data_IF_465513699095
#
_entry.id   IF_465513699095
#
_cell.length_a   1.000
_cell.length_b   1.000
_cell.length_c   1.000
_cell.angle_alpha   90.00
_cell.angle_beta   90.00
_cell.angle_gamma   90.00
#
_symmetry.space_group_name_H-M   'P 1'
#
loop_
_entity.id
_entity.type
_entity.pdbx_description
1 polymer ?
#
# COMPACT_ATOMS: atom_id res chain seq x y z
N UNK A 1 -12.65 15.94 2.93
CA UNK A 1 -11.33 16.74 3.04
C UNK A 1 -9.83 16.14 3.18
N UNK A 2 -9.44 14.92 3.85
CA UNK A 2 -8.28 14.34 3.86
C UNK A 2 -7.51 14.01 2.89
N UNK A 3 -8.22 13.02 1.81
CA UNK A 3 -7.80 12.79 0.63
C UNK A 3 -7.11 14.41 0.09
N UNK A 4 -8.15 15.46 -0.22
CA UNK A 4 -8.17 16.45 -0.61
C UNK A 4 -6.60 17.18 -0.32
N UNK A 5 -6.63 17.06 0.71
CA UNK A 5 -5.53 17.67 2.19
C UNK A 5 -4.08 16.97 1.11
N UNK A 6 -4.04 15.85 1.08
CA UNK A 6 -2.93 14.90 0.61
C UNK A 6 -2.39 15.42 -0.84
N UNK A 7 -3.86 15.09 -1.54
CA UNK A 7 -3.52 15.80 -3.25
C UNK A 7 -2.87 16.97 -2.84
N UNK A 8 -3.44 17.86 -2.57
CA UNK A 8 -2.57 19.28 -2.12
C UNK A 8 -1.42 19.34 -1.91
N UNK A 9 -0.95 18.25 -1.03
CA UNK A 9 0.25 18.46 -0.78
C UNK A 9 1.59 17.52 -1.23
N UNK A 10 0.82 16.85 -2.36
CA UNK A 10 1.54 15.56 -3.07
C UNK A 10 1.67 16.20 -4.71
N UNK A 11 2.47 16.99 -4.60
CA UNK A 11 2.56 17.70 -6.20
C UNK A 11 3.25 16.79 -7.47
N UNK A 12 4.50 16.20 -6.95
CA UNK A 12 4.85 15.14 -8.35
C UNK A 12 3.67 13.67 -8.25
N UNK A 13 2.50 13.46 -7.02
CA UNK A 13 1.50 12.82 -8.08
C UNK A 13 0.24 13.19 -8.40
N UNK A 14 0.20 14.60 -7.82
CA UNK A 14 -1.19 15.47 -8.17
C UNK A 14 -1.04 16.04 -9.86
N UNK A 15 0.15 16.19 -10.43
CA UNK A 15 0.75 17.04 -11.46
C UNK A 15 1.41 15.92 -12.34
N UNK A 16 3.04 15.31 -11.92
CA UNK A 16 4.01 14.36 -12.83
C UNK A 16 3.21 13.20 -13.15
N UNK A 17 2.59 12.22 -11.95
CA UNK A 17 2.10 11.07 -11.87
C UNK A 17 0.90 11.03 -12.62
N UNK A 18 -0.27 11.66 -12.17
CA UNK A 18 -1.57 11.81 -12.77
C UNK A 18 -1.55 12.43 -14.41
N UNK A 19 -0.36 13.15 -14.81
CA UNK A 19 -0.70 13.20 -16.07
C UNK A 19 -0.27 12.15 -17.16
N UNK A 20 1.14 11.53 -16.58
CA UNK A 20 1.51 10.29 -17.26
C UNK A 20 0.46 8.77 -17.24
N UNK A 21 -0.39 8.79 -16.44
CA UNK A 21 -0.76 7.80 -15.88
C UNK A 21 -2.45 7.43 -17.09
N UNK A 22 -2.76 8.80 -17.72
CA UNK A 22 -4.26 9.23 -18.40
C UNK A 22 -3.15 8.88 -19.90
N UNK A 23 -2.52 8.36 -20.16
CA UNK A 23 -2.26 7.87 -21.65
C UNK A 23 -3.09 6.47 -21.93
N UNK A 24 -4.00 6.12 -20.99
CA UNK A 24 -4.69 4.82 -21.63
C UNK A 24 -4.14 3.61 -21.15
N UNK A 25 -3.25 3.24 -20.56
CA UNK A 25 -2.47 2.23 -20.29
C UNK A 25 -3.10 1.14 -19.06
N UNK A 26 -3.66 1.90 -18.63
CA UNK A 26 -4.42 1.44 -16.85
C UNK A 26 -6.01 1.29 -17.30
N UNK A 27 -6.49 1.35 -18.71
CA UNK A 27 -7.89 1.20 -18.79
C UNK A 27 -8.36 0.47 -18.52
N UNK A 28 -9.04 -0.10 -17.70
CA UNK A 28 -9.55 -1.36 -17.50
C UNK A 28 -9.04 -2.48 -16.93
N UNK A 29 -7.84 -2.05 -16.19
CA UNK A 29 -6.67 -3.14 -15.94
C UNK A 29 -7.45 -3.04 -14.51
N UNK A 30 -7.22 -4.51 -13.75
CA UNK A 30 -7.40 -4.29 -12.60
C UNK A 30 -6.26 -4.45 -11.87
N UNK A 31 -6.30 -3.53 -10.51
CA UNK A 31 -5.16 -2.66 -9.79
C UNK A 31 -5.64 -3.22 -8.26
N UNK A 32 -4.66 -4.43 -7.30
CA UNK A 32 -4.93 -4.04 -6.22
C UNK A 32 -3.47 -3.45 -5.18
N UNK A 33 -4.49 -2.25 -4.20
CA UNK A 33 -3.41 -1.76 -3.48
C UNK A 33 -3.79 -1.98 -2.27
N UNK A 34 -2.39 -2.88 -1.69
CA UNK A 34 -2.44 -3.58 0.10
C UNK A 34 -1.68 -2.70 0.51
N UNK A 35 -1.56 -2.09 1.02
CA UNK A 35 -0.25 -0.64 1.69
C UNK A 35 -1.45 -0.21 3.09
N UNK A 36 -0.40 0.60 3.92
CA UNK A 36 -1.68 1.14 5.17
C UNK A 36 -2.30 2.09 4.40
N UNK A 37 -3.57 1.65 4.73
CA UNK A 37 -4.83 2.60 4.06
C UNK A 37 -5.05 4.08 4.60
N UNK A 38 -4.19 4.70 4.56
CA UNK A 38 -4.74 6.81 4.50
C UNK A 38 -4.66 7.57 3.69
N UNK A 39 -4.83 8.75 4.06
CA UNK A 39 -5.54 9.80 2.88
C UNK A 39 -4.03 9.75 1.67
N UNK A 40 -2.66 9.66 1.84
CA UNK A 40 -2.06 9.14 1.00
C UNK A 40 -2.59 8.64 0.07
N UNK A 41 -2.18 7.41 0.76
CA UNK A 41 -2.61 5.79 -0.06
C UNK A 41 -4.03 6.15 -0.93
N UNK A 42 -5.31 6.88 -0.31
CA UNK A 42 -6.43 6.53 -1.09
C UNK A 42 -6.09 7.44 -2.08
N UNK A 43 -5.50 8.82 -1.96
CA UNK A 43 -5.34 9.38 -3.31
C UNK A 43 -4.23 8.91 -3.84
N UNK A 44 -3.47 8.01 -4.09
CA UNK A 44 -3.16 6.88 -4.90
C UNK A 44 -3.85 5.98 -5.45
N UNK A 45 -4.51 5.33 -5.04
CA UNK A 45 -5.75 4.55 -5.59
C UNK A 45 -6.56 5.44 -6.73
N UNK A 46 -6.74 6.57 -6.23
CA UNK A 46 -7.91 7.68 -6.38
C UNK A 46 -6.81 7.96 -8.08
N UNK A 47 -5.53 8.18 -8.08
CA UNK A 47 -5.21 8.24 -9.44
C UNK A 47 -5.49 7.48 -10.26
N UNK A 48 -5.00 6.27 -9.82
CA UNK A 48 -5.18 5.02 -10.71
C UNK A 48 -6.69 4.76 -11.34
N UNK A 49 -7.53 4.77 -10.30
CA UNK A 49 -8.87 4.73 -11.11
C UNK A 49 -9.46 5.85 -12.10
N UNK A 50 -8.91 7.00 -11.70
CA UNK A 50 -9.24 8.14 -12.46
C UNK A 50 -8.35 7.93 -14.04
N UNK A 51 -6.79 7.13 -13.54
CA UNK A 51 -6.43 7.00 -15.15
C UNK A 51 -7.39 5.26 -16.12
N UNK A 52 -8.44 5.06 -15.48
CA UNK A 52 -9.28 4.05 -15.65
C UNK A 52 -9.32 2.48 -15.28
N UNK A 53 -8.25 2.77 -14.14
CA UNK A 53 -8.18 0.82 -13.94
C UNK A 53 -8.86 0.66 -12.97
N UNK A 54 -9.95 -0.63 -12.67
CA UNK A 54 -10.26 -1.27 -11.85
C UNK A 54 -9.60 -1.28 -10.45
N UNK A 55 -10.00 -0.54 -9.30
CA UNK A 55 -9.47 -0.45 -8.72
C UNK A 55 -9.86 -1.39 -7.39
N UNK A 56 -9.02 -2.56 -6.44
CA UNK A 56 -9.36 -2.60 -5.37
C UNK A 56 -8.39 -2.10 -3.89
N UNK A 57 -8.85 -2.43 -2.64
CA UNK A 57 -7.76 -1.71 -1.55
C UNK A 57 -8.27 -2.31 -0.59
N UNK A 58 -6.88 -2.85 0.27
CA UNK A 58 -7.12 -3.15 1.52
C UNK A 58 -5.94 -2.43 2.16
N UNK A 59 -6.16 -2.79 3.60
CA UNK A 59 -5.27 -2.40 4.63
C UNK A 59 -3.75 -3.65 4.76
N UNK A 60 -2.44 -3.24 4.31
CA UNK A 60 -1.17 -4.30 4.53
C UNK A 60 -1.02 -4.57 6.16
N UNK A 61 -2.09 -4.09 7.42
CA UNK A 61 -2.12 -4.22 8.63
C UNK A 61 -3.42 -3.99 9.19
N UNK A 62 -3.53 -4.83 10.17
CA UNK A 62 -5.26 -4.74 10.59
C UNK A 62 -5.27 -3.71 11.50
N UNK A 63 -4.02 -3.17 11.85
CA UNK A 63 -4.67 -1.83 12.42
C UNK A 63 -4.62 -0.06 11.97
N UNK A 64 -3.88 -0.82 10.76
CA UNK A 64 -3.41 1.01 10.40
C UNK A 64 -4.21 1.57 9.27
N UNK A 65 -5.59 1.12 8.75
CA UNK A 65 -7.04 1.70 8.69
C UNK A 65 -7.42 2.85 8.88
N UNK A 66 -7.57 3.61 8.49
CA UNK A 66 -8.66 4.89 8.99
C UNK A 66 -9.59 4.89 7.95
N UNK A 67 -11.01 4.43 9.00
CA UNK A 67 -12.44 4.00 8.96
C UNK A 67 -12.90 5.02 7.63
N UNK A 68 -12.56 6.74 8.23
CA UNK A 68 -12.78 7.94 7.37
C UNK A 68 -12.12 8.08 5.99
N UNK A 69 -11.08 7.04 6.28
CA UNK A 69 -10.48 7.32 4.30
C UNK A 69 -11.15 6.26 3.59
N UNK A 70 -11.39 5.33 4.28
CA UNK A 70 -12.06 4.06 3.70
C UNK A 70 -13.35 3.92 2.81
N UNK A 71 -14.29 4.57 3.78
CA UNK A 71 -15.48 5.27 3.48
C UNK A 71 -15.35 6.28 2.23
N UNK A 72 -14.22 7.02 2.53
CA UNK A 72 -14.18 8.41 1.15
C UNK A 72 -14.09 7.31 0.04
N UNK A 73 -13.03 6.46 0.30
CA UNK A 73 -12.77 5.42 -1.07
C UNK A 73 -14.07 5.13 -1.74
N UNK A 74 -14.89 4.33 -0.92
CA UNK A 74 -16.06 3.55 -1.16
C UNK A 74 -17.49 4.73 -1.81
N UNK A 75 -17.40 5.85 -1.49
CA UNK A 75 -18.26 6.93 -1.42
C UNK A 75 -17.68 7.13 -2.97
N UNK A 76 -16.50 7.24 -3.50
CA UNK A 76 -16.13 7.43 -4.78
C UNK A 76 -16.52 5.79 -5.89
N UNK A 77 -16.71 4.97 -5.58
CA UNK A 77 -16.92 4.06 -6.05
C UNK A 77 -15.82 2.69 -6.32
N UNK A 78 -14.62 2.88 -5.20
CA UNK A 78 -13.51 2.44 -5.03
C UNK A 78 -14.25 0.83 -4.14
N UNK A 79 -13.23 -0.21 -4.61
CA UNK A 79 -13.86 -1.33 -3.82
C UNK A 79 -12.73 -1.19 -2.80
N UNK A 80 -13.39 -1.66 -1.72
CA UNK A 80 -12.67 -1.54 -0.32
C UNK A 80 -12.90 -2.65 0.98
N UNK A 81 -11.70 -3.32 1.27
CA UNK A 81 -11.87 -4.48 2.55
C UNK A 81 -10.80 -4.13 3.44
N UNK A 82 -11.24 -3.13 4.32
CA UNK A 82 -10.56 -3.10 5.08
C UNK A 82 -11.47 -2.52 6.26
N UNK A 83 -11.52 -2.58 7.57
CA UNK A 83 -11.73 -2.33 8.64
C UNK A 83 -10.76 -2.06 10.07
N UNK A 84 -10.46 -0.54 10.43
CA UNK A 84 -9.79 -0.31 11.28
C UNK A 84 -9.68 -1.50 12.90
N UNK A 85 -8.53 -2.22 13.23
CA UNK A 85 -8.56 -3.11 14.20
C UNK A 85 -9.48 -4.27 14.23
N UNK A 86 -10.13 -4.64 13.14
CA UNK A 86 -11.26 -5.58 12.64
C UNK A 86 -10.20 -7.11 13.01
N UNK A 87 -8.98 -7.10 13.77
CA UNK A 87 -8.27 -8.35 14.11
C UNK A 87 -7.59 -9.09 12.84
N UNK A 88 -6.62 -10.23 13.07
CA UNK A 88 -6.09 -11.20 12.50
C UNK A 88 -6.60 -12.06 11.44
N UNK A 89 -7.81 -12.14 12.03
CA UNK A 89 -8.49 -13.61 11.15
C UNK A 89 -10.03 -12.33 10.38
N UNK A 90 -10.55 -11.43 10.77
CA UNK A 90 -11.62 -10.47 9.07
C UNK A 90 -9.79 -9.88 8.83
N UNK A 91 -8.75 -9.38 8.54
CA UNK A 91 -7.71 -8.92 7.81
C UNK A 91 -7.48 -10.27 6.67
N UNK A 92 -7.37 -11.18 7.55
CA UNK A 92 -7.02 -12.33 6.47
C UNK A 92 -7.86 -12.67 5.43
N UNK A 93 -9.18 -12.53 6.02
CA UNK A 93 -10.53 -12.66 5.21
C UNK A 93 -10.52 -11.59 3.42
N UNK A 94 -10.46 -10.37 4.90
CA UNK A 94 -10.32 -9.06 3.79
C UNK A 94 -8.98 -9.58 2.36
N UNK A 95 -7.93 -9.43 2.60
CA UNK A 95 -6.83 -9.99 1.71
C UNK A 95 -7.23 -11.17 1.15
N UNK A 96 -7.86 -11.84 1.62
CA UNK A 96 -8.29 -13.67 0.46
C UNK A 96 -9.19 -12.70 -0.66
N UNK A 97 -10.61 -12.41 -0.20
CA UNK A 97 -11.45 -11.79 -0.84
C UNK A 97 -10.61 -10.77 -1.47
N UNK A 98 -9.87 -9.71 -1.71
CA UNK A 98 -9.51 -9.20 -2.60
C UNK A 98 -8.33 -10.28 -3.27
N UNK A 99 -7.53 -11.05 -3.41
CA UNK A 99 -7.38 -12.42 -3.94
C UNK A 99 -7.72 -12.56 -4.38
N UNK A 100 -9.27 -13.01 -4.54
CA UNK A 100 -10.30 -13.90 -5.33
C UNK A 100 -11.00 -12.40 -6.71
N UNK A 101 -10.70 -11.75 -6.76
CA UNK A 101 -10.92 -10.35 -7.46
C UNK A 101 -9.83 -10.63 -8.96
N UNK A 102 -8.92 -11.29 -8.83
CA UNK A 102 -8.08 -11.45 -9.57
C UNK A 102 -7.23 -10.36 -10.55
N UNK A 103 -6.37 -9.61 -9.33
CA UNK A 103 -5.75 -8.06 -9.68
C UNK A 103 -4.94 -8.72 -10.83
N UNK A 104 -4.18 -8.20 -11.76
CA UNK A 104 -3.44 -7.55 -12.64
C UNK A 104 -2.50 -7.88 -12.40
N UNK A 105 -2.37 -6.32 -11.61
CA UNK A 105 -1.12 -5.66 -11.26
C UNK A 105 -1.26 -5.11 -9.84
N UNK A 106 -0.41 -5.78 -8.89
CA UNK A 106 -0.52 -5.11 -7.06
C UNK A 106 0.45 -4.29 -6.86
N UNK A 107 0.01 -2.97 -6.04
CA UNK A 107 0.88 -2.39 -5.55
C UNK A 107 0.86 -2.71 -4.33
N UNK A 108 1.95 -3.75 -3.40
CA UNK A 108 1.92 -4.58 -2.05
C UNK A 108 3.18 -3.49 -0.73
N UNK A 109 2.77 -4.01 0.11
CA UNK A 109 3.62 -3.36 1.19
C UNK A 109 4.05 -5.18 2.45
N UNK A 110 5.12 -5.04 2.06
CA UNK A 110 5.18 -6.68 2.72
C UNK A 110 4.95 -7.85 2.22
N UNK A 111 4.81 -7.30 0.83
CA UNK A 111 4.18 -8.85 0.21
C UNK A 111 2.90 -9.62 0.58
N UNK A 112 1.85 -9.55 1.60
CA UNK A 112 0.85 -9.57 2.06
C UNK A 112 -0.11 -9.91 1.44
N UNK A 113 -0.49 -9.06 -0.28
CA UNK A 113 -1.78 -9.77 -0.68
C UNK A 113 -0.76 -11.21 -1.83
N UNK A 114 0.59 -10.43 -2.18
CA UNK A 114 1.49 -12.03 -3.41
C UNK A 114 1.46 -12.84 -2.48
N UNK A 115 2.26 -12.94 -1.52
CA UNK A 115 2.37 -14.50 -1.04
C UNK A 115 1.05 -15.21 -0.55
N UNK A 116 -0.22 -14.52 -0.29
CA UNK A 116 -1.54 -15.05 0.00
C UNK A 116 -2.16 -15.27 -1.15
N UNK A 117 -1.89 -14.86 -2.15
CA UNK A 117 -2.28 -15.48 -3.55
C UNK A 117 -1.64 -16.50 -4.18
N UNK A 118 -0.56 -16.47 -3.87
CA UNK A 118 -0.10 -17.97 -4.46
C UNK A 118 0.13 -18.81 -3.19
N UNK A 119 -0.87 -18.93 -2.39
CA UNK A 119 -1.45 -20.27 -1.90
C UNK A 119 -3.13 -20.34 -2.04
N UNK A 120 -3.81 -18.91 -1.64
CA UNK A 120 -5.36 -19.14 -2.14
C UNK A 120 -5.75 -19.50 -3.32
N UNK A 121 -5.31 -18.55 -4.46
CA UNK A 121 -5.95 -18.63 -5.94
C UNK A 121 -4.14 -19.06 -6.96
N UNK A 122 -3.54 -20.26 -6.49
CA UNK A 122 -2.79 -20.42 -7.31
C UNK A 122 -3.17 -19.79 -8.54
N UNK A 123 -3.99 -20.26 -9.44
CA UNK A 123 -4.51 -20.09 -10.90
C UNK A 123 -4.63 -18.30 -11.21
N UNK A 124 -4.80 -17.79 -10.48
CA UNK A 124 -5.15 -15.93 -10.37
C UNK A 124 -3.54 -15.39 -9.93
N UNK A 125 -2.66 -16.30 -9.43
CA UNK A 125 -1.18 -16.17 -8.88
C UNK A 125 -0.73 -15.92 -10.43
N UNK A 126 -1.02 -16.91 -10.88
CA UNK A 126 -0.02 -17.39 -11.81
C UNK A 126 -0.49 -16.70 -13.41
N UNK A 127 -1.53 -15.80 -13.15
CA UNK A 127 -2.09 -14.57 -14.29
C UNK A 127 -1.61 -13.49 -13.86
N UNK A 128 -0.86 -13.20 -12.49
CA UNK A 128 -0.03 -11.67 -12.26
C UNK A 128 0.67 -11.13 -13.65
N UNK A 129 0.65 -9.91 -13.65
CA UNK A 129 1.24 -9.14 -14.72
C UNK A 129 2.44 -8.17 -14.41
N UNK A 130 2.07 -8.06 -12.95
CA UNK A 130 3.27 -7.16 -11.98
C UNK A 130 3.35 -6.86 -10.42
N UNK A 131 3.91 -6.37 -10.00
CA UNK A 131 4.24 -6.78 -8.58
C UNK A 131 5.14 -5.32 -8.08
N UNK A 132 4.42 -4.27 -7.44
CA UNK A 132 5.34 -3.54 -6.77
C UNK A 132 5.44 -3.47 -5.53
N UNK A 133 6.47 -3.67 -4.71
CA UNK A 133 6.99 -3.67 -2.89
C UNK A 133 7.48 -2.70 -2.14
N UNK A 134 6.85 -2.05 -1.47
CA UNK A 134 7.44 -0.52 -0.58
C UNK A 134 8.56 -0.99 -0.06
N UNK A 135 8.61 -2.68 1.04
CA UNK A 135 9.39 -2.87 1.92
C UNK A 135 10.82 -3.59 1.98
N UNK A 136 11.44 -3.72 3.24
CA UNK A 136 12.59 -4.73 2.82
C UNK A 136 12.25 -5.90 2.36
N UNK A 137 10.99 -6.15 4.03
CA UNK A 137 10.35 -7.41 4.30
C UNK A 137 10.13 -7.74 3.33
N UNK A 138 9.10 -7.48 2.57
CA UNK A 138 8.40 -8.09 1.58
C UNK A 138 9.33 -8.17 0.17
N UNK A 139 10.21 -6.92 -0.10
CA UNK A 139 11.16 -7.28 -0.77
C UNK A 139 12.11 -8.80 -0.59
N UNK A 140 12.51 -8.83 0.36
CA UNK A 140 13.21 -10.34 0.27
C UNK A 140 12.01 -11.48 0.21
N UNK A 141 10.91 -11.87 0.56
CA UNK A 141 9.86 -12.64 0.36
C UNK A 141 9.83 -12.85 -1.06
N UNK A 142 9.75 -11.82 -1.81
CA UNK A 142 9.32 -11.72 -3.67
C UNK A 142 11.04 -12.52 -4.06
N UNK A 143 12.47 -11.57 -3.86
CA UNK A 143 13.34 -12.55 -3.91
C UNK A 143 12.97 -13.71 -3.95
N UNK A 144 12.58 -14.36 -2.63
CA UNK A 144 12.90 -15.79 -2.37
C UNK A 144 11.77 -16.89 -3.41
N UNK A 145 10.73 -16.13 -3.77
CA UNK A 145 9.70 -16.67 -4.30
C UNK A 145 10.38 -16.41 -5.94
N UNK A 146 10.89 -16.02 -6.34
CA UNK A 146 11.90 -15.18 -7.93
C UNK A 146 13.25 -16.47 -7.72
N UNK A 147 13.80 -16.46 -6.86
CA UNK A 147 14.86 -17.59 -6.46
C UNK A 147 14.23 -18.78 -6.56
N UNK A 148 13.10 -19.39 -6.21
CA UNK A 148 12.36 -20.66 -6.26
C UNK A 148 11.80 -21.03 -7.47
N UNK A 149 12.10 -20.34 -8.95
CA UNK A 149 11.33 -20.09 -10.20
C UNK A 149 9.61 -19.81 -10.07
N UNK A 150 8.98 -19.06 -9.03
CA UNK A 150 8.14 -19.46 -8.47
C UNK A 150 7.21 -18.13 -8.38
N UNK A 151 7.67 -17.11 -9.05
CA UNK A 151 7.14 -15.65 -9.14
C UNK A 151 6.86 -15.53 -10.08
N UNK A 152 5.82 -15.35 -10.88
CA UNK A 152 5.01 -15.62 -12.55
C UNK A 152 5.24 -14.31 -12.94
N UNK A 153 5.57 -13.26 -12.28
CA UNK A 153 5.91 -11.98 -12.76
C UNK A 153 6.56 -11.05 -12.67
N UNK A 154 7.21 -10.12 -13.88
CA UNK A 154 8.35 -8.90 -13.00
C UNK A 154 7.83 -8.53 -11.75
N UNK A 155 9.12 -8.19 -10.99
CA UNK A 155 8.70 -7.33 -9.26
C UNK A 155 9.60 -6.28 -9.65
N UNK A 156 8.69 -5.41 -9.22
CA UNK A 156 9.82 -3.72 -8.86
C UNK A 156 9.51 -3.54 -7.71
N UNK A 157 10.84 -3.36 -6.77
CA UNK A 157 11.51 -3.10 -5.74
C UNK A 157 11.51 -1.88 -5.61
N UNK A 158 10.35 -0.73 -5.32
CA UNK A 158 10.21 0.30 -4.78
C UNK A 158 10.74 0.99 -3.73
N UNK A 159 10.73 -0.06 -2.67
CA UNK A 159 11.91 0.35 -1.34
C UNK A 159 13.44 0.82 -2.17
N UNK A 160 13.85 0.18 -3.46
CA UNK A 160 15.37 0.41 -3.78
C UNK A 160 15.35 1.70 -4.57
N UNK A 161 13.71 2.58 -4.57
CA UNK A 161 14.31 4.33 -5.15
C UNK A 161 15.06 4.49 -4.35
N UNK A 162 15.93 5.95 -5.05
CA UNK A 162 16.70 6.99 -3.97
C UNK A 162 15.95 7.85 -3.58
N UNK A 163 14.45 8.26 -3.72
CA UNK A 163 13.42 8.35 -2.86
C UNK A 163 12.71 8.04 -1.58
N UNK A 164 12.93 6.56 -1.63
CA UNK A 164 12.43 5.81 -0.91
C UNK A 164 13.40 6.11 0.42
N UNK A 165 14.64 5.70 0.07
CA UNK A 165 15.65 6.22 1.31
C UNK A 165 16.22 7.37 1.70
N UNK A 166 16.29 8.36 0.73
CA UNK A 166 16.53 9.57 1.09
C UNK A 166 15.63 10.51 1.59
N UNK A 167 13.83 10.27 1.86
CA UNK A 167 13.23 11.07 2.14
C UNK A 167 12.18 10.22 3.39
N UNK A 168 12.15 9.04 2.62
CA UNK A 168 10.74 8.60 3.76
C UNK A 168 11.22 7.79 5.36
N UNK A 169 12.01 6.96 5.24
CA UNK A 169 12.81 5.86 5.92
C UNK A 169 13.99 7.23 6.93
N UNK A 170 14.31 7.94 6.12
CA UNK A 170 15.04 9.22 6.77
C UNK A 170 14.45 10.23 7.74
N UNK A 171 13.45 10.33 7.02
CA UNK A 171 12.51 12.18 7.55
C UNK A 171 11.05 11.72 8.24
N UNK A 172 10.91 10.50 7.17
CA UNK A 172 9.45 10.18 7.97
C UNK A 172 9.41 9.21 9.04
N UNK A 173 10.35 8.59 9.18
CA UNK A 173 10.10 7.24 10.56
C UNK A 173 10.64 7.95 11.50
N UNK A 174 11.52 8.89 11.49
CA UNK A 174 12.06 9.08 12.96
C UNK A 174 11.39 10.49 13.19
N UNK A 175 10.48 11.29 12.74
CA UNK A 175 8.92 12.38 13.08
C UNK A 175 8.58 11.74 13.47
N UNK A 176 7.75 10.36 12.92
CA UNK A 176 7.29 9.99 13.42
C UNK A 176 6.87 8.91 15.01
N UNK A 177 7.82 8.36 14.70
CA UNK A 177 8.19 7.79 16.21
C UNK A 177 8.16 8.46 16.71
N UNK A 178 9.09 9.72 16.80
CA UNK A 178 8.89 10.91 18.22
C UNK A 178 7.89 10.96 18.18
N UNK A 179 6.76 11.62 17.32
CA UNK A 179 5.26 12.13 17.43
C UNK A 179 4.69 11.54 17.84
N UNK A 180 4.32 10.04 17.86
CA UNK A 180 3.81 8.79 18.39
C UNK A 180 3.99 8.59 20.22
N UNK A 181 5.38 8.59 20.52
CA UNK A 181 6.01 8.65 21.79
C UNK A 181 5.47 9.88 22.67
N UNK A 182 5.49 11.31 21.94
CA UNK A 182 4.90 11.82 22.57
C UNK A 182 3.55 11.91 23.02
N UNK A 183 2.86 11.73 21.85
CA UNK A 183 1.06 11.41 21.92
C UNK A 183 0.77 10.54 23.05
N UNK A 184 1.21 9.25 23.41
CA UNK A 184 1.05 7.93 24.07
C UNK A 184 1.33 7.95 25.45
N UNK A 185 2.70 9.56 25.75
CA UNK A 185 3.01 9.09 27.03
C UNK A 185 2.68 10.74 27.50
N UNK A 186 2.65 11.39 26.66
CA UNK A 186 2.67 13.10 27.11
C UNK A 186 3.82 13.38 28.11
N UNK A 187 4.85 12.82 27.95
CA UNK A 187 5.91 12.95 28.52
C UNK A 187 6.82 14.45 28.07
N UNK A 188 7.61 15.24 28.55
CA UNK A 188 8.72 15.69 28.03
C UNK A 188 10.00 14.88 27.72
N UNK A 189 10.58 15.01 26.98
CA UNK A 189 11.38 13.95 25.81
C UNK A 189 12.92 14.76 25.93
N UNK A 190 12.80 16.14 26.52
CA UNK A 190 14.24 16.95 26.72
C UNK A 190 14.37 16.31 27.94
N UNK A 191 16.01 16.29 27.59
CA UNK A 191 17.04 15.54 29.05
C UNK A 191 16.75 14.13 29.15
N UNK A 192 16.60 13.32 28.84
CA UNK A 192 16.11 12.15 28.91
C UNK A 192 17.52 11.52 27.82
N UNK A 193 17.49 9.92 28.08
CA UNK A 193 18.43 9.03 27.49
C UNK A 193 16.87 8.34 26.56
N UNK A 194 17.38 7.78 25.56
CA UNK A 194 16.90 7.49 24.65
C UNK A 194 18.03 6.33 23.41
N UNK A 195 17.34 4.78 23.80
CA UNK A 195 18.31 3.96 23.42
C UNK A 195 17.51 3.91 21.80
N UNK A 196 18.32 3.79 21.22
CA UNK A 196 17.74 3.14 19.41
C UNK A 196 18.45 1.89 19.30
N UNK A 197 17.87 0.91 18.96
CA UNK A 197 18.67 -0.53 18.86
C UNK A 197 18.75 -0.83 16.51
#
# INVERSE_FOLDING_TARGET
>A
MAIEWARRHSPLVDGFLRERLHDGALAGRRVAVVVHLEAKTAFLATVLADAGAEVVVAGSNPHSTRDEIAAALVDRGIEVHSTRSSGYPAWEKDLLAIADTGPEFIIDDGAELTIRMANHRPDLFAELQGVTEQTTTGVSRLVELARRGRLPCPALAAYDAACKHLFDNKYGTGQSTIQAVLNLTNMLMAGKDVGIL
#
